data_IF_396801154941
#
_entry.id   IF_396801154941
#
_cell.length_a   1.000
_cell.length_b   1.000
_cell.length_c   1.000
_cell.angle_alpha   90.00
_cell.angle_beta   90.00
_cell.angle_gamma   90.00
#
_symmetry.space_group_name_H-M   'P 1'
#
loop_
_entity.id
_entity.type
_entity.pdbx_description
1 polymer ?
#
# COMPACT_ATOMS: atom_id res chain seq x y z
N UNK A 1 34.71 -3.81 -1.88
CA UNK A 1 33.75 -3.81 -0.17
C UNK A 1 32.83 -4.61 -0.56
N UNK A 2 32.76 -6.32 -0.27
CA UNK A 2 31.68 -6.65 -0.30
C UNK A 2 30.43 -5.87 0.53
N UNK A 3 28.76 -5.81 -0.12
CA UNK A 3 27.89 -5.13 0.77
C UNK A 3 27.65 -6.43 1.91
N UNK A 4 26.80 -5.41 2.86
CA UNK A 4 26.66 -6.20 4.38
C UNK A 4 24.93 -6.51 4.07
N UNK A 5 25.20 -7.46 4.19
CA UNK A 5 22.65 -7.93 3.77
C UNK A 5 22.30 -6.80 4.60
N UNK A 6 22.46 -6.26 5.11
CA UNK A 6 21.62 -4.77 5.80
C UNK A 6 22.06 -3.61 4.56
N UNK A 7 22.98 -3.75 4.08
CA UNK A 7 22.86 -2.63 2.71
C UNK A 7 21.62 -3.24 1.87
N UNK A 8 22.16 -4.44 1.22
CA UNK A 8 20.98 -5.08 0.39
C UNK A 8 19.46 -5.04 0.61
N UNK A 9 19.75 -5.57 1.85
CA UNK A 9 18.01 -5.18 2.59
C UNK A 9 17.49 -4.04 2.39
N UNK A 10 18.44 -2.71 2.53
CA UNK A 10 18.21 -1.44 2.58
C UNK A 10 17.55 -0.63 0.76
N UNK A 11 18.75 -1.04 -0.04
CA UNK A 11 18.46 -1.09 -1.44
C UNK A 11 17.13 -1.96 -2.06
N UNK A 12 16.77 -2.88 -1.35
CA UNK A 12 15.43 -3.76 -1.62
C UNK A 12 14.16 -2.94 -1.44
N UNK A 13 14.01 -2.63 0.00
CA UNK A 13 13.23 -1.91 0.23
C UNK A 13 12.73 -0.30 0.15
N UNK A 14 14.05 0.08 -0.51
CA UNK A 14 13.71 1.83 -1.01
C UNK A 14 13.21 1.77 -2.36
N UNK A 15 13.52 0.24 -3.35
CA UNK A 15 12.68 -0.15 -4.57
C UNK A 15 11.16 0.07 -4.25
N UNK A 16 10.80 -0.92 -3.51
CA UNK A 16 9.84 -1.45 -2.33
C UNK A 16 8.77 -0.35 -2.53
N UNK A 17 9.52 0.42 -1.26
CA UNK A 17 8.83 1.99 -0.98
C UNK A 17 8.20 2.77 -1.89
N UNK A 18 9.05 2.97 -3.13
CA UNK A 18 8.55 3.84 -4.57
C UNK A 18 7.82 3.12 -5.28
N UNK A 19 7.77 1.85 -5.33
CA UNK A 19 6.51 0.87 -5.86
C UNK A 19 5.12 1.54 -5.02
N UNK A 20 5.32 1.41 -4.15
CA UNK A 20 4.34 1.60 -3.49
C UNK A 20 3.45 2.69 -3.00
N UNK A 21 4.23 3.82 -3.32
CA UNK A 21 3.84 5.06 -2.40
C UNK A 21 3.41 5.21 -4.22
N UNK A 22 3.40 4.98 -5.28
CA UNK A 22 3.48 5.45 -6.74
C UNK A 22 2.10 4.97 -7.02
N UNK A 23 1.81 3.35 -6.27
CA UNK A 23 0.97 2.78 -6.86
C UNK A 23 -0.26 3.43 -5.94
N UNK A 24 -0.38 3.54 -4.56
CA UNK A 24 -0.72 4.59 -3.65
C UNK A 24 -1.66 5.59 -4.43
N UNK A 25 -0.76 6.97 -5.35
CA UNK A 25 -1.01 7.68 -6.03
C UNK A 25 -1.68 7.55 -7.20
N UNK A 26 -1.69 6.17 -7.97
CA UNK A 26 -1.89 6.07 -8.77
C UNK A 26 -3.60 5.84 -8.32
N UNK A 27 -3.67 5.06 -7.24
CA UNK A 27 -5.05 4.71 -6.77
C UNK A 27 -5.74 5.29 -6.33
N UNK A 28 -5.74 6.52 -5.82
CA UNK A 28 -5.89 7.65 -5.10
C UNK A 28 -6.34 8.67 -6.24
N UNK A 29 -5.73 8.72 -7.63
CA UNK A 29 -6.30 9.55 -8.91
C UNK A 29 -7.88 8.56 -9.24
N UNK A 30 -7.71 7.57 -9.71
CA UNK A 30 -8.37 6.44 -10.03
C UNK A 30 -9.85 6.13 -9.65
N UNK A 31 -9.62 7.13 -8.02
CA UNK A 31 -10.89 6.67 -7.06
C UNK A 31 -10.80 5.07 -6.27
N UNK A 32 -10.09 4.63 -6.59
CA UNK A 32 -9.35 2.95 -6.02
C UNK A 32 -8.87 3.20 -4.75
N UNK A 33 -9.65 1.67 -3.81
CA UNK A 33 -8.97 2.09 -2.16
C UNK A 33 -7.21 1.89 -2.13
N UNK A 34 -6.52 2.32 -1.32
CA UNK A 34 -5.28 1.74 -0.90
C UNK A 34 -5.21 0.59 0.02
N UNK A 35 -4.81 -0.55 -0.30
CA UNK A 35 -4.83 -1.70 0.72
C UNK A 35 -3.51 -2.33 1.62
N UNK A 36 -4.25 -2.24 2.92
CA UNK A 36 -2.53 -2.55 4.08
C UNK A 36 -3.12 -4.10 4.69
N UNK A 37 -2.31 -4.19 5.14
CA UNK A 37 -1.95 -5.73 6.47
C UNK A 37 -1.32 -5.26 7.17
N UNK A 38 -2.00 -5.23 8.54
CA UNK A 38 -1.72 -4.87 9.86
C UNK A 38 -1.89 -5.94 11.00
N UNK A 39 -1.00 -6.71 11.33
CA UNK A 39 -1.78 -7.67 12.49
C UNK A 39 -2.31 -8.71 11.67
N UNK A 40 -1.99 -9.12 10.55
CA UNK A 40 -2.82 -10.34 9.71
C UNK A 40 -4.55 -9.81 9.15
N UNK A 41 -4.76 -8.54 9.81
CA UNK A 41 -6.35 -8.10 9.22
C UNK A 41 -6.08 -7.05 7.84
N UNK A 42 -6.57 -7.22 6.85
CA UNK A 42 -6.72 -6.22 5.38
C UNK A 42 -7.29 -5.12 5.89
N UNK A 43 -7.13 -3.40 5.47
CA UNK A 43 -8.15 -2.61 5.77
C UNK A 43 -7.88 -2.23 4.48
N UNK A 44 -8.54 -0.97 4.09
CA UNK A 44 -8.60 -0.35 3.05
C UNK A 44 -8.79 1.30 3.12
N UNK A 45 -8.21 1.93 2.84
CA UNK A 45 -8.17 3.42 2.66
C UNK A 45 -8.79 3.71 1.45
N UNK A 46 -10.04 4.32 1.52
CA UNK A 46 -10.83 4.97 0.75
C UNK A 46 -10.22 5.82 -0.25
N UNK A 47 -10.67 6.67 -1.64
CA UNK A 47 -10.17 8.07 -1.78
C UNK A 47 -10.31 9.31 -0.40
N UNK A 48 -11.54 9.33 -0.07
CA UNK A 48 -11.96 10.22 0.50
C UNK A 48 -11.24 10.14 2.17
N UNK A 49 -10.35 9.62 2.08
CA UNK A 49 -9.57 9.20 3.54
C UNK A 49 -10.22 8.04 4.60
N UNK A 50 -11.35 7.68 4.19
CA UNK A 50 -11.65 6.38 5.53
C UNK A 50 -10.93 5.21 5.23
N UNK A 51 -11.15 4.71 6.67
CA UNK A 51 -10.21 3.38 6.97
C UNK A 51 -11.09 2.32 6.78
N UNK A 52 -11.56 1.17 6.35
CA UNK A 52 -12.30 0.25 6.54
C UNK A 52 -11.88 -1.14 6.56
N UNK A 53 -11.82 -2.28 7.25
CA UNK A 53 -11.99 -3.87 6.95
C UNK A 53 -12.86 -4.15 6.75
N UNK A 54 -13.99 -4.04 6.18
CA UNK A 54 -15.23 -4.50 5.96
C UNK A 54 -15.11 -3.83 4.46
N UNK A 55 -15.35 -4.81 3.41
CA UNK A 55 -15.86 -4.55 1.84
C UNK A 55 -17.40 -4.60 1.90
N UNK A 56 -18.09 -3.20 1.93
CA UNK A 56 -19.32 -3.08 2.15
C UNK A 56 -20.03 -3.09 0.01
N UNK A 57 -20.82 -4.33 0.07
CA UNK A 57 -21.23 -4.47 -0.98
C UNK A 57 -21.56 -3.48 -1.68
N UNK A 58 -21.82 -2.31 -1.37
CA UNK A 58 -22.07 -0.73 -1.85
C UNK A 58 -21.14 -0.52 -2.96
N UNK A 59 -20.15 -0.79 -3.20
CA UNK A 59 -19.29 -0.15 -4.52
C UNK A 59 -19.38 -0.21 -5.62
N UNK A 60 -20.62 -0.80 -5.81
CA UNK A 60 -21.13 -0.84 -7.03
C UNK A 60 -22.57 -0.60 -7.11
N UNK A 61 -22.91 0.58 -6.58
CA UNK A 61 -23.92 1.43 -7.06
C UNK A 61 -23.77 2.62 -7.76
#
# INVERSE_FOLDING_TARGET
>A
MKKTIYQEIVEILAIFIKAVRKTQKENRSLGLPNVYCSEGKVFYQLPDGRITDRISEKLHS
#
